data_IF_657985490406
#
_entry.id   IF_657985490406
#
_cell.length_a   1.000
_cell.length_b   1.000
_cell.length_c   1.000
_cell.angle_alpha   90.00
_cell.angle_beta   90.00
_cell.angle_gamma   90.00
#
_symmetry.space_group_name_H-M   'P 1'
#
loop_
_entity.id
_entity.type
_entity.pdbx_description
1 polymer ?
#
# COMPACT_ATOMS: atom_id res chain seq x y z
N UNK A 1 -22.08 -23.31 -38.63
CA UNK A 1 -21.60 -22.34 -38.46
C UNK A 1 -21.95 -21.35 -37.34
N UNK A 2 -23.38 -21.02 -37.98
CA UNK A 2 -24.00 -19.85 -36.60
C UNK A 2 -24.40 -20.67 -35.30
N UNK A 3 -23.72 -22.25 -34.96
CA UNK A 3 -23.94 -22.31 -33.63
C UNK A 3 -22.77 -21.86 -32.86
N UNK A 4 -21.46 -22.26 -33.61
CA UNK A 4 -20.31 -22.28 -33.32
C UNK A 4 -20.13 -20.66 -32.75
N UNK A 5 -20.33 -19.93 -34.38
CA UNK A 5 -20.10 -18.08 -34.00
C UNK A 5 -21.00 -17.83 -32.84
N UNK A 6 -22.07 -18.21 -32.60
CA UNK A 6 -22.98 -18.13 -31.12
C UNK A 6 -22.55 -18.44 -29.89
N UNK A 7 -21.62 -19.44 -29.85
CA UNK A 7 -20.97 -20.02 -28.92
C UNK A 7 -19.32 -19.28 -28.52
N UNK A 8 -19.25 -18.37 -29.42
CA UNK A 8 -17.60 -18.13 -29.67
C UNK A 8 -18.43 -16.63 -28.95
N UNK A 9 -19.46 -15.53 -29.29
CA UNK A 9 -19.69 -14.67 -29.11
C UNK A 9 -20.17 -15.13 -27.90
N UNK A 10 -21.07 -15.85 -27.24
CA UNK A 10 -21.43 -15.92 -25.65
C UNK A 10 -20.38 -16.45 -25.05
N UNK A 11 -19.14 -16.72 -25.54
CA UNK A 11 -17.73 -17.00 -24.83
C UNK A 11 -16.83 -15.67 -25.02
N UNK A 12 -17.18 -14.94 -25.95
CA UNK A 12 -16.61 -13.34 -26.05
C UNK A 12 -17.40 -12.65 -24.96
N UNK A 13 -18.46 -12.82 -24.62
CA UNK A 13 -19.29 -12.00 -24.22
C UNK A 13 -19.35 -11.72 -22.63
N UNK A 14 -19.07 -13.53 -22.50
CA UNK A 14 -18.94 -14.06 -20.91
C UNK A 14 -17.72 -13.52 -20.57
N UNK A 15 -16.46 -13.37 -21.48
CA UNK A 15 -15.20 -13.22 -20.95
C UNK A 15 -14.99 -11.87 -20.89
N UNK A 16 -15.64 -10.73 -21.69
CA UNK A 16 -15.87 -9.19 -21.72
C UNK A 16 -16.59 -8.63 -19.96
N UNK A 17 -17.64 -9.56 -19.98
CA UNK A 17 -18.84 -9.25 -19.07
C UNK A 17 -18.25 -9.24 -17.84
N UNK A 18 -17.24 -9.64 -16.80
CA UNK A 18 -16.91 -9.07 -15.50
C UNK A 18 -16.54 -7.53 -15.74
N UNK A 19 -17.33 -6.75 -15.94
CA UNK A 19 -17.39 -5.57 -16.52
C UNK A 19 -16.41 -5.21 -14.68
N UNK A 20 -15.51 -3.90 -15.24
CA UNK A 20 -14.78 -3.13 -14.06
C UNK A 20 -15.44 -2.79 -13.16
N UNK A 21 -16.88 -2.46 -13.79
CA UNK A 21 -17.33 -1.56 -12.61
C UNK A 21 -17.75 -2.36 -11.64
N UNK A 22 -18.62 -3.70 -12.09
CA UNK A 22 -18.53 -4.46 -10.95
C UNK A 22 -17.87 -5.23 -10.49
N UNK A 23 -16.78 -5.16 -10.55
CA UNK A 23 -15.89 -5.47 -9.61
C UNK A 23 -15.02 -4.30 -8.53
N UNK A 24 -15.29 -3.39 -9.43
CA UNK A 24 -14.97 -2.34 -8.59
C UNK A 24 -16.23 -1.54 -7.50
N UNK A 25 -17.45 -1.86 -7.62
CA UNK A 25 -18.73 -2.45 -6.77
C UNK A 25 -18.74 -3.25 -6.07
N UNK A 26 -18.21 -4.41 -6.23
CA UNK A 26 -18.21 -5.70 -5.17
C UNK A 26 -17.09 -5.31 -4.61
N UNK A 27 -15.66 -5.28 -4.33
CA UNK A 27 -14.51 -4.59 -3.94
C UNK A 27 -15.34 -3.44 -3.12
N UNK A 28 -16.02 -2.13 -3.39
CA UNK A 28 -16.41 -1.11 -2.64
C UNK A 28 -17.49 -1.59 -1.35
N UNK A 29 -18.65 -2.14 -1.98
CA UNK A 29 -19.32 -2.88 -1.78
C UNK A 29 -18.65 -3.71 0.09
N UNK A 30 -17.67 -4.20 -0.22
CA UNK A 30 -16.92 -5.22 0.71
C UNK A 30 -15.99 -4.76 2.12
N UNK A 31 -15.40 -3.66 1.24
CA UNK A 31 -14.83 -3.03 2.44
C UNK A 31 -15.65 -2.10 2.78
N UNK A 32 -16.91 -1.69 2.31
CA UNK A 32 -17.50 -0.42 2.76
C UNK A 32 -18.07 -1.58 4.33
N UNK A 33 -18.98 -2.68 3.82
CA UNK A 33 -19.81 -3.41 4.43
C UNK A 33 -18.78 -3.80 5.96
N UNK A 34 -17.81 -4.27 5.95
CA UNK A 34 -16.55 -4.97 6.71
C UNK A 34 -16.33 -3.25 7.48
N UNK A 35 -16.03 -2.51 7.09
CA UNK A 35 -15.97 -1.09 7.93
C UNK A 35 -16.73 -0.84 8.47
N UNK A 36 -18.21 -1.36 8.09
CA UNK A 36 -19.36 -0.83 9.06
C UNK A 36 -19.81 -1.62 10.17
N UNK A 37 -19.27 -2.70 9.68
CA UNK A 37 -19.58 -3.81 10.95
C UNK A 37 -19.01 -3.21 12.90
N UNK A 38 -18.06 -2.69 13.22
CA UNK A 38 -17.19 -2.49 14.54
C UNK A 38 -17.60 -0.65 14.81
N UNK A 39 -17.98 -0.45 13.22
CA UNK A 39 -18.89 1.13 13.65
C UNK A 39 -20.48 0.75 14.01
N UNK A 40 -21.25 -0.19 13.50
CA UNK A 40 -22.75 -0.53 14.01
C UNK A 40 -22.41 -1.13 15.49
N UNK A 41 -21.85 -1.93 15.64
CA UNK A 41 -21.04 -3.41 16.73
C UNK A 41 -20.51 -2.18 18.03
N UNK A 42 -19.43 -1.78 18.26
CA UNK A 42 -18.86 -0.93 19.26
C UNK A 42 -19.37 0.85 19.08
N UNK A 43 -19.91 1.24 18.03
CA UNK A 43 -19.82 2.34 18.32
C UNK A 43 -21.71 3.03 18.22
N UNK A 44 -22.26 2.08 17.96
CA UNK A 44 -24.00 2.06 18.43
C UNK A 44 -24.55 0.86 19.53
N UNK A 45 -24.57 -0.54 19.22
CA UNK A 45 -24.57 -1.34 19.88
C UNK A 45 -24.00 -1.38 21.62
N UNK A 46 -23.00 -1.44 21.42
CA UNK A 46 -22.01 -1.61 23.04
C UNK A 46 -22.25 -0.32 23.48
N UNK A 47 -21.79 0.77 22.54
CA UNK A 47 -21.96 2.25 23.64
C UNK A 47 -23.21 2.71 24.19
N UNK A 48 -24.51 2.46 23.20
CA UNK A 48 -25.65 2.37 23.83
C UNK A 48 -26.45 1.79 24.63
N UNK A 49 -26.02 0.72 23.83
CA UNK A 49 -27.11 -0.60 24.53
C UNK A 49 -26.88 -1.04 25.61
N UNK A 50 -25.76 -1.72 25.44
CA UNK A 50 -25.05 -2.79 26.62
C UNK A 50 -24.23 -1.77 27.85
N UNK A 51 -23.85 -0.55 27.39
CA UNK A 51 -23.22 0.32 28.41
C UNK A 51 -23.86 1.76 28.37
N UNK A 52 -25.04 1.77 28.60
CA UNK A 52 -25.83 3.16 28.72
C UNK A 52 -24.85 4.76 29.29
N UNK A 53 -24.87 3.81 30.18
CA UNK A 53 -24.80 5.11 31.34
C UNK A 53 -23.21 5.04 31.96
N UNK A 54 -22.18 4.83 31.13
CA UNK A 54 -21.09 4.40 31.11
C UNK A 54 -20.33 6.08 30.63
N UNK A 55 -20.13 6.69 32.07
CA UNK A 55 -19.63 8.41 31.89
C UNK A 55 -18.18 7.73 32.32
N UNK A 56 -17.33 7.23 32.63
CA UNK A 56 -16.20 7.81 32.59
C UNK A 56 -15.28 7.96 31.57
N UNK A 57 -14.90 9.01 31.44
CA UNK A 57 -13.93 9.85 30.24
C UNK A 57 -13.15 9.09 30.75
N UNK A 58 -11.79 8.25 30.03
CA UNK A 58 -10.56 7.99 30.19
C UNK A 58 -9.62 9.14 30.50
N UNK A 59 -8.92 9.32 31.43
CA UNK A 59 -7.83 10.77 31.33
C UNK A 59 -6.83 9.90 30.59
N UNK A 60 -6.30 10.23 29.52
CA UNK A 60 -5.59 9.98 28.49
C UNK A 60 -4.16 10.77 28.69
N UNK A 61 -4.04 11.38 29.80
CA UNK A 61 -3.05 11.63 30.03
C UNK A 61 -2.00 11.04 31.61
N UNK A 62 -3.24 11.08 32.59
CA UNK A 62 -2.38 10.01 33.93
C UNK A 62 -2.56 8.65 34.04
N UNK A 63 -3.58 8.02 33.24
CA UNK A 63 -3.67 6.51 32.62
C UNK A 63 -3.57 5.89 33.82
N UNK A 64 -3.67 5.83 35.00
CA UNK A 64 -3.07 5.09 36.31
C UNK A 64 -3.20 3.22 36.42
N UNK A 65 -4.89 3.42 35.92
CA UNK A 65 -5.38 2.44 35.95
C UNK A 65 -6.16 1.98 34.83
N UNK A 66 -7.16 2.65 33.63
CA UNK A 66 -7.61 2.45 32.89
C UNK A 66 -7.29 2.92 31.46
N UNK A 67 -6.56 2.84 31.14
CA UNK A 67 -6.20 3.44 29.45
C UNK A 67 -7.33 3.28 28.55
N UNK A 68 -8.76 1.73 28.64
CA UNK A 68 -9.05 1.71 27.88
C UNK A 68 -10.61 1.99 28.48
N UNK A 69 -11.64 2.50 27.05
CA UNK A 69 -13.08 2.43 27.71
C UNK A 69 -13.37 1.83 28.18
N UNK A 70 -13.48 0.29 28.24
CA UNK A 70 -14.39 -0.80 28.85
C UNK A 70 -15.15 -0.99 27.79
N UNK A 71 -15.33 -0.25 26.58
CA UNK A 71 -17.16 -0.18 26.35
C UNK A 71 -17.24 -1.94 25.29
N UNK A 72 -16.34 -2.15 24.63
CA UNK A 72 -16.53 -3.83 24.46
C UNK A 72 -16.50 -4.76 25.95
N UNK A 73 -15.97 -5.01 26.62
CA UNK A 73 -16.37 -5.85 28.06
C UNK A 73 -17.45 -5.37 29.03
N UNK A 74 -17.99 -4.10 28.78
CA UNK A 74 -19.15 -3.59 29.48
C UNK A 74 -18.76 -3.86 30.78
N UNK A 75 -19.52 -4.45 31.53
CA UNK A 75 -19.63 -4.17 32.90
C UNK A 75 -18.87 -5.32 34.12
N UNK A 76 -18.34 -6.40 32.83
CA UNK A 76 -17.47 -7.62 33.16
C UNK A 76 -16.08 -7.31 33.33
N UNK A 77 -15.42 -6.00 32.84
CA UNK A 77 -14.36 -5.74 33.10
C UNK A 77 -13.88 -4.72 34.30
N UNK A 78 -14.07 -5.04 35.94
CA UNK A 78 -14.20 -4.21 36.64
C UNK A 78 -13.62 -5.23 37.96
N UNK A 79 -12.11 -4.59 38.63
CA UNK A 79 -11.41 -3.68 38.03
C UNK A 79 -10.43 -4.51 36.63
N UNK A 80 -9.74 -3.82 36.06
CA UNK A 80 -8.82 -3.72 34.85
C UNK A 80 -7.70 -5.32 35.25
N UNK A 81 -8.62 -6.33 34.90
CA UNK A 81 -8.00 -7.57 35.39
C UNK A 81 -6.99 -8.20 35.11
N UNK A 82 -5.88 -8.28 33.52
CA UNK A 82 -5.14 -8.62 32.80
C UNK A 82 -4.37 -7.70 31.85
N UNK A 83 -3.35 -7.79 30.96
CA UNK A 83 -2.84 -7.88 29.61
C UNK A 83 -3.67 -8.45 29.18
N UNK A 84 -3.65 -7.59 27.86
CA UNK A 84 -4.40 -7.71 26.88
C UNK A 84 -2.77 -7.80 25.62
N UNK A 85 -3.85 -8.45 24.27
CA UNK A 85 -2.66 -7.94 23.43
C UNK A 85 -2.70 -7.19 22.06
N UNK A 86 -4.31 -6.72 22.04
CA UNK A 86 -5.02 -6.01 21.57
C UNK A 86 -6.07 -5.65 22.28
N UNK A 87 -5.97 -3.96 22.32
CA UNK A 87 -6.97 -3.39 22.64
C UNK A 87 -7.70 -2.08 21.87
N UNK A 88 -8.90 -2.03 21.51
CA UNK A 88 -10.02 -1.48 20.79
C UNK A 88 -10.81 0.11 22.19
N UNK A 89 -10.80 0.83 21.45
CA UNK A 89 -11.38 2.33 22.06
C UNK A 89 -12.46 2.25 21.47
N UNK A 90 -13.41 2.47 21.50
CA UNK A 90 -14.86 3.43 20.97
C UNK A 90 -14.54 4.84 20.23
N UNK A 91 -13.29 4.56 19.89
CA UNK A 91 -12.86 6.27 18.96
C UNK A 91 -12.72 5.99 17.60
N UNK A 92 -12.53 7.43 16.99
CA UNK A 92 -12.24 7.83 15.83
C UNK A 92 -10.73 7.12 15.47
N UNK A 93 -10.26 7.20 16.30
CA UNK A 93 -8.46 6.65 15.79
C UNK A 93 -8.66 4.79 15.30
N UNK A 94 -9.71 4.23 16.50
CA UNK A 94 -9.51 3.01 16.08
C UNK A 94 -10.41 2.46 15.03
N UNK A 95 -11.30 3.23 14.42
CA UNK A 95 -12.19 3.41 13.13
C UNK A 95 -10.99 3.38 11.80
N UNK A 96 -10.04 4.72 11.97
CA UNK A 96 -8.90 4.62 11.10
C UNK A 96 -8.44 3.30 10.83
N UNK A 97 -7.93 3.01 12.12
CA UNK A 97 -6.90 1.81 12.23
C UNK A 97 -7.42 0.48 11.54
N UNK A 98 -8.75 0.58 11.76
CA UNK A 98 -9.74 -0.77 11.18
C UNK A 98 -9.91 -0.55 9.68
N UNK A 99 -10.55 0.75 9.23
CA UNK A 99 -10.43 0.84 7.68
C UNK A 99 -9.65 0.81 7.47
N UNK A 100 -8.37 1.49 7.59
CA UNK A 100 -6.86 1.01 6.54
C UNK A 100 -6.66 -0.76 6.80
N UNK A 101 -6.62 -1.53 7.92
CA UNK A 101 -6.45 -2.64 7.99
C UNK A 101 -7.29 -3.72 6.95
N UNK A 102 -8.62 -3.36 7.00
CA UNK A 102 -9.59 -3.57 5.65
C UNK A 102 -9.04 -3.07 4.40
N UNK A 103 -8.83 -2.26 4.05
CA UNK A 103 -8.68 -1.68 2.80
C UNK A 103 -7.27 -2.47 2.33
N UNK A 104 -6.21 -2.88 3.14
CA UNK A 104 -5.13 -3.31 3.28
C UNK A 104 -5.06 -4.49 2.92
N UNK A 105 -5.49 -5.56 3.73
CA UNK A 105 -6.34 -6.50 3.51
C UNK A 105 -7.20 -7.20 2.06
N UNK A 106 -8.16 -6.35 1.84
CA UNK A 106 -8.42 -6.63 0.34
C UNK A 106 -7.97 -6.21 -0.73
N UNK A 107 -7.00 -5.45 -0.72
CA UNK A 107 -5.90 -4.84 -2.08
C UNK A 107 -4.68 -6.33 -1.75
N UNK A 108 -4.47 -6.47 -0.59
CA UNK A 108 -3.17 -7.76 -1.03
C UNK A 108 -4.04 -9.06 -1.07
N UNK A 109 -5.18 -9.10 -0.92
CA UNK A 109 -6.13 -10.48 -1.72
C UNK A 109 -6.17 -10.74 -3.26
N UNK A 110 -6.36 -9.41 -3.34
CA UNK A 110 -6.42 -9.54 -5.02
C UNK A 110 -5.54 -9.18 -5.93
N UNK A 111 -4.50 -8.43 -5.24
CA UNK A 111 -2.62 -8.46 -5.70
C UNK A 111 -2.87 -10.31 -5.57
N UNK A 112 -2.70 -10.70 -4.29
CA UNK A 112 -2.90 -12.23 -4.54
C UNK A 112 -3.23 -13.03 -5.84
N UNK A 113 -4.68 -12.83 -5.69
CA UNK A 113 -5.65 -13.68 -6.07
C UNK A 113 -4.74 -13.27 -7.86
N UNK A 114 -4.75 -12.33 -8.84
CA UNK A 114 -4.19 -12.28 -9.51
C UNK A 114 -2.99 -12.69 -9.77
N UNK A 115 -1.54 -12.21 -8.82
CA UNK A 115 -1.01 -12.96 -9.15
C UNK A 115 -0.52 -14.78 -9.36
N UNK A 116 -1.21 -15.49 -8.41
CA UNK A 116 -1.79 -16.81 -8.46
C UNK A 116 -2.47 -17.37 -9.90
N UNK A 117 -2.85 -16.35 -10.07
CA UNK A 117 -3.66 -16.33 -11.76
C UNK A 117 -2.32 -16.29 -12.88
N UNK A 118 -1.34 -15.48 -12.80
CA UNK A 118 -0.02 -15.38 -13.51
C UNK A 118 0.49 -16.46 -13.71
N UNK A 119 1.11 -16.94 -12.29
CA UNK A 119 1.83 -18.06 -12.29
C UNK A 119 1.12 -19.48 -12.33
N UNK A 120 0.15 -19.88 -12.23
CA UNK A 120 -0.52 -21.09 -12.78
C UNK A 120 -0.57 -20.74 -14.50
N UNK A 121 -0.77 -19.47 -15.03
CA UNK A 121 -0.77 -19.84 -16.66
C UNK A 121 0.79 -19.75 -16.71
N UNK A 122 1.57 -19.80 -16.15
CA UNK A 122 3.25 -20.04 -16.58
C UNK A 122 3.50 -18.49 -17.34
N UNK A 123 2.73 -17.57 -17.52
CA UNK A 123 3.09 -16.21 -17.83
C UNK A 123 3.94 -15.33 -16.99
N UNK A 124 4.99 -15.47 -16.13
CA UNK A 124 5.00 -15.01 -14.65
C UNK A 124 6.54 -14.21 -15.58
N UNK A 125 6.52 -12.89 -15.57
CA UNK A 125 7.89 -12.26 -15.86
C UNK A 125 8.53 -12.27 -14.38
N UNK A 126 9.92 -13.40 -14.13
CA UNK A 126 10.72 -13.43 -13.02
C UNK A 126 10.88 -12.28 -12.38
N UNK A 127 12.00 -11.35 -13.14
CA UNK A 127 12.38 -9.46 -12.90
C UNK A 127 11.30 -9.02 -12.02
N UNK A 128 9.97 -9.05 -12.69
CA UNK A 128 9.49 -8.00 -12.00
C UNK A 128 8.38 -8.98 -10.67
N UNK A 129 8.47 -10.38 -10.86
CA UNK A 129 7.88 -10.81 -9.94
C UNK A 129 9.02 -11.05 -8.80
N UNK A 130 10.04 -10.47 -8.74
CA UNK A 130 11.21 -10.27 -7.97
C UNK A 130 11.28 -8.74 -7.46
N UNK A 131 10.65 -7.40 -7.97
CA UNK A 131 10.61 -6.14 -7.98
C UNK A 131 9.78 -6.20 -7.08
N UNK A 132 8.29 -7.44 -6.88
CA UNK A 132 7.53 -7.27 -6.19
C UNK A 132 7.77 -7.74 -5.13
N UNK A 133 8.40 -8.80 -5.11
CA UNK A 133 8.68 -9.65 -3.46
C UNK A 133 9.44 -8.59 -2.47
N UNK A 134 10.30 -7.78 -3.41
CA UNK A 134 11.28 -6.41 -2.10
C UNK A 134 10.24 -5.52 -1.83
N UNK A 135 9.05 -4.93 -2.80
CA UNK A 135 8.14 -4.02 -2.07
C UNK A 135 7.33 -4.77 -0.79
N UNK A 136 7.62 -5.65 -0.61
CA UNK A 136 6.26 -6.11 0.41
C UNK A 136 6.86 -5.53 1.92
N UNK A 137 7.94 -5.49 2.12
CA UNK A 137 8.30 -5.00 3.19
C UNK A 137 8.03 -2.99 3.51
N UNK A 138 8.27 -2.41 2.40
CA UNK A 138 7.47 -0.98 2.68
C UNK A 138 6.19 -1.41 2.85
N UNK A 139 5.52 -1.90 2.08
CA UNK A 139 3.95 -1.92 2.17
C UNK A 139 3.74 -2.50 3.17
N UNK A 140 4.29 -3.21 4.44
CA UNK A 140 4.08 -3.83 5.23
C UNK A 140 4.29 -3.24 6.73
N UNK A 141 5.41 -2.13 6.52
CA UNK A 141 6.33 -1.19 7.42
C UNK A 141 5.17 -0.15 7.34
N UNK A 142 4.63 0.96 6.35
CA UNK A 142 3.69 1.99 5.75
C UNK A 142 2.36 1.07 6.79
N UNK A 143 1.80 0.31 6.69
CA UNK A 143 0.48 -0.17 7.68
C UNK A 143 0.56 -0.10 8.98
N UNK A 144 1.98 -0.98 9.56
CA UNK A 144 2.47 -1.11 10.73
C UNK A 144 2.77 0.34 11.51
N UNK A 145 3.30 1.07 10.30
CA UNK A 145 3.61 2.48 11.14
C UNK A 145 2.12 3.60 11.22
N UNK A 146 1.32 3.47 10.45
CA UNK A 146 -0.54 3.99 10.93
C UNK A 146 -1.05 3.70 11.50
N UNK A 147 -0.74 2.15 11.87
CA UNK A 147 -1.77 1.38 13.00
C UNK A 147 -0.82 2.31 13.87
N UNK A 148 0.67 2.26 14.46
CA UNK A 148 0.95 3.08 15.09
C UNK A 148 0.67 4.57 16.01
N UNK A 149 0.16 5.31 14.62
CA UNK A 149 0.64 6.86 14.33
C UNK A 149 -1.05 6.85 14.62
N UNK A 150 -2.23 5.92 14.26
CA UNK A 150 -3.45 6.39 15.58
C UNK A 150 -3.64 5.62 16.82
N UNK A 151 -2.69 4.42 16.51
CA UNK A 151 -3.05 4.47 18.43
C UNK A 151 -2.39 4.67 19.45
N UNK A 152 -1.17 5.80 19.04
CA UNK A 152 -0.07 6.45 20.40
C UNK A 152 -0.76 8.12 19.99
N UNK A 153 -1.40 8.21 18.86
CA UNK A 153 -1.53 9.84 18.85
C UNK A 153 -0.32 10.74 19.21
N UNK A 154 1.39 9.88 18.38
CA UNK A 154 2.34 10.82 19.21
C UNK A 154 2.59 11.35 18.27
N UNK A 155 3.19 10.75 16.68
CA UNK A 155 3.57 11.15 15.35
C UNK A 155 3.22 12.14 14.33
N UNK A 156 4.11 12.78 14.17
CA UNK A 156 3.57 14.46 13.22
C UNK A 156 3.98 14.14 11.57
N UNK A 157 4.55 12.37 11.51
CA UNK A 157 5.21 12.66 10.17
C UNK A 157 4.48 11.87 9.14
N UNK A 158 2.51 12.18 9.56
CA UNK A 158 1.70 11.42 9.09
C UNK A 158 1.59 11.50 7.33
N UNK A 159 1.73 13.15 7.25
CA UNK A 159 1.66 13.81 5.51
C UNK A 159 2.82 12.89 4.65
N UNK A 160 3.73 12.99 5.26
CA UNK A 160 5.39 12.46 4.71
C UNK A 160 5.15 11.25 4.11
N UNK A 161 4.68 10.29 4.95
CA UNK A 161 4.59 9.21 4.74
C UNK A 161 3.60 8.76 3.88
N UNK A 162 2.59 9.17 4.16
CA UNK A 162 1.29 9.10 3.08
C UNK A 162 1.81 9.30 2.09
N UNK A 163 2.40 10.55 1.16
CA UNK A 163 2.91 10.74 0.12
C UNK A 163 3.85 9.36 -0.46
N UNK A 164 4.13 8.49 0.37
CA UNK A 164 5.51 7.81 -0.30
C UNK A 164 4.62 6.34 -0.05
N UNK A 165 3.42 6.31 1.15
CA UNK A 165 2.34 4.61 0.75
C UNK A 165 1.67 4.86 -0.53
N UNK A 166 1.15 6.20 -1.07
CA UNK A 166 0.40 6.56 -2.02
C UNK A 166 1.04 6.41 -2.96
N UNK A 167 2.10 6.56 -3.58
CA UNK A 167 3.32 6.94 -4.23
C UNK A 167 3.69 5.52 -4.75
N UNK A 168 4.14 4.73 -3.84
CA UNK A 168 4.35 2.56 -3.66
C UNK A 168 3.63 1.97 -4.07
N UNK A 169 1.90 2.22 -3.81
CA UNK A 169 0.83 1.51 -4.05
C UNK A 169 0.74 1.54 -5.90
N UNK A 170 0.55 3.01 -6.15
CA UNK A 170 0.63 3.00 -7.93
C UNK A 170 2.09 2.19 -8.34
N UNK A 171 3.10 2.41 -8.15
CA UNK A 171 4.10 1.93 -8.66
C UNK A 171 4.05 0.15 -8.37
N UNK A 172 3.42 -0.25 -7.64
CA UNK A 172 3.19 -1.51 -7.08
C UNK A 172 2.11 -2.21 -7.83
N UNK A 173 1.10 -0.99 -8.35
CA UNK A 173 0.11 -1.72 -9.32
C UNK A 173 0.62 -1.26 -10.69
N UNK A 174 1.62 -1.35 -11.23
CA UNK A 174 2.46 -0.98 -12.64
C UNK A 174 3.21 -2.33 -12.51
N UNK A 175 3.98 -2.65 -11.15
CA UNK A 175 4.73 -3.71 -11.00
C UNK A 175 3.72 -5.18 -11.25
N UNK A 176 2.92 -5.24 -10.44
CA UNK A 176 1.39 -6.50 -10.47
C UNK A 176 1.63 -6.45 -11.69
N UNK A 177 1.37 -5.32 -12.79
CA UNK A 177 1.07 -5.40 -14.25
C UNK A 177 1.72 -6.35 -15.15
N UNK A 178 3.25 -5.61 -14.95
CA UNK A 178 4.15 -6.11 -15.58
C UNK A 178 4.72 -7.43 -15.21
N UNK A 179 4.20 -8.05 -14.14
CA UNK A 179 4.38 -9.89 -13.83
C UNK A 179 3.96 -10.43 -15.21
N UNK A 180 3.04 -9.93 -15.89
CA UNK A 180 2.34 -10.89 -16.63
C UNK A 180 2.69 -10.92 -17.52
N UNK A 181 3.70 -11.64 -18.74
CA UNK A 181 3.72 -11.71 -19.95
C UNK A 181 3.00 -11.57 -21.00
N UNK A 182 1.76 -11.64 -20.92
CA UNK A 182 -0.03 -11.37 -21.54
C UNK A 182 0.42 -9.34 -21.63
N UNK A 183 0.70 -8.97 -20.92
CA UNK A 183 0.52 -7.26 -20.87
C UNK A 183 1.86 -6.93 -21.33
N UNK A 184 1.61 -6.05 -22.49
CA UNK A 184 3.06 -5.51 -23.23
C UNK A 184 3.45 -4.49 -22.02
N UNK A 185 4.94 -4.39 -22.15
CA UNK A 185 6.08 -3.68 -21.52
C UNK A 185 5.86 -2.43 -22.48
N UNK A 186 5.24 -1.44 -22.26
CA UNK A 186 5.21 0.29 -22.02
C UNK A 186 6.34 1.19 -21.26
N UNK A 187 6.96 2.06 -22.47
CA UNK A 187 7.79 3.09 -21.79
C UNK A 187 7.63 3.77 -20.50
N UNK A 188 6.25 4.41 -20.89
CA UNK A 188 5.75 4.95 -19.80
C UNK A 188 5.04 4.35 -18.43
N UNK A 189 5.13 2.76 -18.68
CA UNK A 189 4.92 2.20 -17.17
C UNK A 189 6.39 1.57 -16.59
N UNK A 190 7.57 1.71 -17.63
CA UNK A 190 8.67 1.91 -17.14
C UNK A 190 9.26 2.92 -16.21
N UNK A 191 9.02 4.33 -16.97
CA UNK A 191 9.44 5.21 -16.64
C UNK A 191 8.91 6.21 -14.93
N UNK A 192 6.71 5.12 -14.78
CA UNK A 192 6.39 6.07 -14.41
C UNK A 192 7.05 5.04 -12.65
N UNK A 193 7.16 3.71 -12.94
CA UNK A 193 8.34 2.97 -11.86
C UNK A 193 9.36 3.62 -11.18
N UNK A 194 9.86 4.21 -12.30
CA UNK A 194 11.46 4.52 -12.75
C UNK A 194 11.19 6.17 -11.38
N UNK A 195 10.86 6.79 -11.86
CA UNK A 195 10.69 8.06 -11.75
C UNK A 195 10.37 8.74 -10.43
N UNK A 196 8.84 7.48 -9.85
CA UNK A 196 8.52 7.48 -8.26
C UNK A 196 9.53 6.92 -7.49
N UNK A 197 10.17 6.04 -7.47
CA UNK A 197 11.34 5.39 -6.96
C UNK A 197 12.70 5.87 -6.99
N UNK A 198 12.96 6.60 -8.19
CA UNK A 198 14.21 7.80 -8.20
C UNK A 198 13.62 8.82 -7.05
N UNK A 199 12.75 9.26 -7.31
CA UNK A 199 12.30 10.20 -6.38
C UNK A 199 12.28 10.05 -4.55
N UNK A 200 11.83 9.11 -4.53
CA UNK A 200 12.05 8.34 -3.07
C UNK A 200 13.06 8.50 -2.46
N UNK A 201 14.37 7.75 -3.43
CA UNK A 201 15.79 7.30 -2.96
C UNK A 201 16.38 9.04 -3.00
N UNK A 202 15.91 9.76 -3.77
CA UNK A 202 16.42 11.62 -3.59
C UNK A 202 15.91 11.89 -2.75
N UNK A 203 14.47 11.55 -2.04
CA UNK A 203 13.97 12.51 -0.85
C UNK A 203 14.58 12.07 0.51
N UNK A 204 14.55 10.46 0.54
CA UNK A 204 14.97 9.41 1.94
C UNK A 204 16.39 9.90 1.75
N UNK A 205 17.28 9.67 0.87
CA UNK A 205 18.66 10.26 1.05
C UNK A 205 18.72 11.55 1.52
N UNK A 206 18.24 12.78 1.37
CA UNK A 206 18.60 13.63 1.85
C UNK A 206 18.27 13.71 3.71
N UNK A 207 17.11 12.90 3.71
CA UNK A 207 16.35 13.34 5.11
C UNK A 207 17.37 12.13 6.10
N UNK A 208 17.32 11.07 5.93
CA UNK A 208 17.72 10.31 6.94
C UNK A 208 18.39 8.81 6.45
N UNK A 209 18.70 8.37 5.09
CA UNK A 209 19.70 7.63 4.76
C UNK A 209 21.05 7.60 4.78
N UNK A 210 21.25 8.77 4.55
CA UNK A 210 23.11 9.38 4.57
C UNK A 210 23.61 9.45 5.96
N UNK A 211 22.70 9.70 6.80
CA UNK A 211 22.45 10.24 7.75
C UNK A 211 23.27 8.62 8.75
N UNK A 212 22.09 7.85 8.74
CA UNK A 212 21.91 6.56 9.58
C UNK A 212 22.76 5.75 8.77
N UNK A 213 22.94 5.58 7.56
CA UNK A 213 23.41 4.27 7.03
C UNK A 213 24.94 4.75 6.51
N UNK A 214 24.72 5.94 6.11
CA UNK A 214 26.42 6.33 5.39
C UNK A 214 27.31 6.67 6.41
N UNK A 215 26.96 7.34 6.64
CA UNK A 215 27.55 8.26 7.98
C UNK A 215 27.91 7.24 9.23
N UNK A 216 26.94 6.35 9.29
CA UNK A 216 26.71 5.01 10.33
C UNK A 216 26.54 6.14 11.84
N UNK A 217 25.61 6.92 11.68
CA UNK A 217 25.36 8.39 12.93
C UNK A 217 23.45 6.91 13.62
N UNK A 218 22.97 6.52 12.92
CA UNK A 218 21.84 5.57 13.16
C UNK A 218 22.14 4.65 13.99
N UNK A 219 21.09 4.09 14.96
CA UNK A 219 21.09 3.53 15.96
C UNK A 219 20.66 2.09 14.63
N UNK A 220 21.27 1.44 15.41
CA UNK A 220 21.30 -0.23 14.44
C UNK A 220 20.22 -1.18 14.00
N UNK A 221 18.14 -0.67 14.68
CA UNK A 221 17.21 -0.41 14.18
C UNK A 221 16.83 0.61 13.15
N UNK A 222 17.50 1.75 13.13
CA UNK A 222 17.30 2.59 12.11
C UNK A 222 17.94 2.54 10.74
N UNK A 223 18.89 1.79 11.16
CA UNK A 223 19.85 1.70 10.05
C UNK A 223 19.56 0.31 9.47
N UNK A 224 19.15 -0.47 9.96
CA UNK A 224 18.28 -1.63 9.19
C UNK A 224 16.61 -1.28 8.53
N UNK A 225 16.00 -0.14 9.13
CA UNK A 225 14.74 -0.07 8.53
C UNK A 225 14.84 0.85 7.51
N UNK A 226 16.09 1.92 7.49
CA UNK A 226 16.54 2.97 6.34
C UNK A 226 16.68 1.98 5.43
N UNK A 227 17.77 0.82 5.43
CA UNK A 227 17.96 -0.45 4.16
C UNK A 227 16.77 -0.74 3.97
N UNK A 228 15.75 -1.61 4.63
CA UNK A 228 14.88 -2.17 3.97
C UNK A 228 14.00 -1.14 3.35
N UNK A 229 13.63 0.28 3.49
CA UNK A 229 12.99 1.21 2.85
C UNK A 229 13.69 1.34 1.20
N UNK A 230 14.99 1.62 1.44
CA UNK A 230 15.67 2.46 0.32
C UNK A 230 15.94 1.08 -0.45
N UNK A 231 16.17 -0.36 0.15
CA UNK A 231 16.38 -1.01 -0.78
C UNK A 231 15.59 -1.15 -2.26
N UNK A 232 14.03 -1.44 -1.58
CA UNK A 232 13.25 -1.73 -2.86
C UNK A 232 13.08 -0.64 -3.94
N UNK A 233 13.05 0.73 -3.50
CA UNK A 233 13.70 1.51 -4.34
C UNK A 233 14.63 1.27 -5.58
N UNK A 234 15.44 1.35 -4.83
CA UNK A 234 17.19 1.01 -5.93
C UNK A 234 16.23 -0.48 -6.99
N UNK A 235 15.75 -1.56 -6.57
CA UNK A 235 15.36 -2.52 -6.99
C UNK A 235 14.53 -1.77 -8.83
N UNK A 236 13.39 -1.26 -7.95
CA UNK A 236 12.14 -0.61 -8.84
C UNK A 236 12.74 0.62 -9.94
N UNK A 237 14.66 0.79 -9.50
CA UNK A 237 15.02 1.55 -10.40
C UNK A 237 15.77 1.00 -11.52
N UNK A 238 16.75 0.00 -11.16
CA UNK A 238 17.34 -0.90 -11.54
C UNK A 238 16.44 -1.79 -12.50
N UNK A 239 15.59 -2.63 -12.20
CA UNK A 239 14.87 -3.30 -13.05
C UNK A 239 14.45 -2.51 -14.30
N UNK A 240 13.59 -1.64 -14.21
CA UNK A 240 13.27 -0.75 -15.53
C UNK A 240 14.19 -0.68 -16.21
N UNK A 241 15.51 -0.45 -15.43
CA UNK A 241 16.61 0.72 -16.77
C UNK A 241 16.77 -1.20 -17.22
N UNK A 242 17.28 -1.99 -16.56
CA UNK A 242 17.35 -3.50 -17.48
C UNK A 242 16.84 -3.83 -18.25
N UNK A 243 15.27 -3.46 -18.24
CA UNK A 243 14.52 -4.20 -19.02
C UNK A 243 14.02 -3.21 -20.42
N UNK A 244 14.63 -1.83 -20.34
CA UNK A 244 15.12 -0.68 -20.91
C UNK A 244 16.34 -1.21 -22.00
N UNK A 245 16.90 -1.37 -21.34
CA UNK A 245 18.48 -1.39 -21.84
C UNK A 245 18.37 -3.17 -23.01
N UNK A 246 17.57 -3.71 -22.43
CA UNK A 246 17.33 -5.45 -23.41
C UNK A 246 16.60 -5.16 -24.28
N UNK A 247 15.68 -4.13 -24.17
CA UNK A 247 14.51 -3.60 -25.18
C UNK A 247 15.08 -2.80 -26.49
N UNK A 248 16.17 -2.00 -26.12
CA UNK A 248 16.84 -1.48 -26.74
C UNK A 248 17.61 -2.07 -27.67
N UNK A 249 18.20 -3.16 -27.01
CA UNK A 249 19.13 -3.61 -27.78
C UNK A 249 18.71 -4.91 -29.19
N UNK A 250 17.52 -5.72 -28.51
CA UNK A 250 16.77 -6.12 -29.49
C UNK A 250 16.09 -5.39 -30.65
N UNK A 251 15.82 -4.28 -30.34
CA UNK A 251 15.26 -3.32 -31.98
C UNK A 251 16.81 -2.92 -32.33
N UNK A 252 17.78 -2.99 -32.13
CA UNK A 252 19.02 -2.10 -32.90
C UNK A 252 18.89 -0.52 -32.36
N UNK A 253 18.28 -0.17 -31.66
CA UNK A 253 17.99 1.19 -31.15
C UNK A 253 18.99 1.32 -29.74
N UNK A 254 18.83 3.13 -29.73
CA UNK A 254 19.42 3.94 -28.44
C UNK A 254 18.42 3.44 -27.48
N UNK A 255 18.10 3.72 -26.24
CA UNK A 255 17.40 3.50 -24.71
C UNK A 255 16.40 5.00 -25.40
N UNK A 256 17.24 5.84 -25.33
CA UNK A 256 16.60 7.01 -25.92
C UNK A 256 15.67 7.49 -27.35
N UNK A 257 15.56 6.85 -28.07
CA UNK A 257 14.89 6.47 -29.33
C UNK A 257 13.92 5.72 -28.85
N UNK A 258 13.60 5.23 -27.96
CA UNK A 258 12.42 4.18 -27.58
C UNK A 258 11.63 5.68 -26.54
N UNK A 259 11.81 6.30 -26.11
CA UNK A 259 10.61 7.33 -25.44
C UNK A 259 10.72 8.37 -26.53
N UNK A 260 9.39 8.82 -25.95
CA UNK A 260 8.54 10.06 -26.57
C UNK A 260 8.92 10.62 -25.95
N UNK A 261 8.92 12.49 -25.99
CA UNK A 261 9.84 13.41 -25.37
C UNK A 261 8.70 13.68 -24.92
N UNK A 262 7.22 13.84 -24.53
CA UNK A 262 6.07 14.18 -23.86
C UNK A 262 6.69 12.97 -22.52
N UNK A 263 6.99 11.89 -22.76
CA UNK A 263 7.01 10.54 -21.55
C UNK A 263 8.30 11.43 -20.62
N UNK A 264 9.69 11.58 -21.15
CA UNK A 264 10.65 12.05 -20.33
C UNK A 264 10.50 13.66 -19.80
N UNK A 265 9.85 14.67 -20.54
CA UNK A 265 9.41 15.79 -20.00
C UNK A 265 8.77 15.60 -18.20
N UNK A 266 7.61 14.74 -18.58
CA UNK A 266 6.36 14.20 -17.50
C UNK A 266 7.27 13.60 -16.52
N UNK A 267 8.29 12.67 -17.26
CA UNK A 267 9.24 12.25 -15.88
C UNK A 267 9.76 12.93 -15.39
N UNK A 268 10.52 14.17 -16.10
CA UNK A 268 11.46 14.87 -15.04
C UNK A 268 10.85 16.17 -13.96
N UNK A 269 9.57 16.25 -14.82
CA UNK A 269 8.59 17.64 -14.23
C UNK A 269 8.04 16.54 -13.12
N UNK A 270 7.29 15.61 -13.31
CA UNK A 270 7.04 14.17 -11.99
C UNK A 270 8.38 14.62 -10.65
N UNK A 271 9.79 13.66 -11.11
CA UNK A 271 10.99 13.87 -10.24
C UNK A 271 11.16 14.97 -9.61
N UNK A 272 11.05 16.13 -10.50
CA UNK A 272 11.44 17.73 -9.53
C UNK A 272 9.85 18.24 -9.00
N UNK A 273 9.12 18.02 -9.50
CA UNK A 273 7.89 18.42 -8.40
C UNK A 273 7.64 17.40 -7.04
N UNK A 274 7.46 16.64 -7.36
CA UNK A 274 7.68 15.29 -6.23
C UNK A 274 8.81 15.34 -5.05
N UNK A 275 10.26 15.75 -5.27
CA UNK A 275 11.38 16.17 -4.82
C UNK A 275 11.00 17.25 -3.70
N UNK A 276 10.98 18.43 -4.51
CA UNK A 276 10.10 19.58 -3.73
C UNK A 276 9.39 19.67 -2.82
N UNK A 277 8.60 19.10 -3.03
CA UNK A 277 7.26 18.63 -2.39
C UNK A 277 7.11 17.85 -1.25
N UNK A 278 8.03 16.72 -1.46
CA UNK A 278 8.39 15.80 0.11
C UNK A 278 9.44 16.51 0.63
N UNK A 279 10.58 17.48 0.49
CA UNK A 279 11.10 17.88 1.35
C UNK A 279 10.40 19.25 2.19
N UNK A 280 9.09 19.79 1.30
CA UNK A 280 8.75 20.87 2.30
C UNK A 280 7.41 19.99 3.41
N UNK A 281 6.73 19.24 3.08
CA UNK A 281 6.01 18.66 3.90
C UNK A 281 7.08 17.37 5.09
#
# INVERSE_FOLDING_TARGET
MEYLEKKLTTAHDTGSRTNFKEKAIGFVSAVGFVCLLPLLHIGVFYKHIWVPDKKKIIDRYACDCSCFDTIFRGRYEYPVSSYKHVYFNATSNTFYIWTLTVLVLFLTYDAIKYLVGVLRRGTCRRRWLFTLLVSVYPHYYSWWSYFNYWNEDFYQHWAHHMLFAVTELVSTVVVLNLCDSGHRVKTWKLLAVFSINLAHILISGIDQFIEHVVFSKGFAFQSLRDVGLMLPDIVHVAVPVWELNTWARSKHSTVWELFYREELMMAALFIILFSIFGTII
#
